data_IF_473278692631
#
_entry.id   IF_473278692631
#
_cell.length_a   1.000
_cell.length_b   1.000
_cell.length_c   1.000
_cell.angle_alpha   90.00
_cell.angle_beta   90.00
_cell.angle_gamma   90.00
#
_symmetry.space_group_name_H-M   'P 1'
#
loop_
_entity.id
_entity.type
_entity.pdbx_description
1 polymer ?
#
# COMPACT_ATOMS: atom_id res chain seq x y z
N UNK A 1 -43.24 35.64 37.45
CA UNK A 1 -43.75 34.18 37.72
C UNK A 1 -43.54 33.54 36.43
N UNK A 2 -42.42 32.63 36.37
CA UNK A 2 -42.39 32.47 34.93
C UNK A 2 -43.23 30.52 35.03
N UNK A 3 -44.15 30.07 34.33
CA UNK A 3 -44.62 28.48 34.41
C UNK A 3 -43.75 27.82 33.99
N UNK A 4 -43.82 26.79 34.46
CA UNK A 4 -42.90 25.22 34.52
C UNK A 4 -44.16 24.41 32.90
N UNK A 5 -43.12 23.79 32.58
CA UNK A 5 -43.88 23.21 31.67
C UNK A 5 -44.42 21.71 31.90
N UNK A 6 -45.21 20.98 31.99
CA UNK A 6 -45.31 20.01 32.85
C UNK A 6 -44.74 18.45 32.12
N UNK A 7 -44.40 17.89 33.08
CA UNK A 7 -43.40 16.90 33.11
C UNK A 7 -44.23 15.78 31.95
N UNK A 8 -43.17 15.24 30.68
CA UNK A 8 -43.84 14.12 30.29
C UNK A 8 -43.88 13.06 31.08
N UNK A 9 -44.51 11.90 31.33
CA UNK A 9 -45.17 11.15 32.23
C UNK A 9 -44.46 9.81 31.31
N UNK A 10 -43.37 8.97 32.27
CA UNK A 10 -42.72 7.55 31.51
C UNK A 10 -44.10 7.06 30.73
N UNK A 11 -43.34 5.61 29.92
CA UNK A 11 -44.08 5.10 28.96
C UNK A 11 -44.66 4.00 29.79
N UNK A 12 -46.24 3.18 29.06
CA UNK A 12 -46.68 2.28 30.31
C UNK A 12 -45.88 0.83 29.82
N UNK A 13 -45.72 -0.04 31.66
CA UNK A 13 -44.45 -1.01 31.12
C UNK A 13 -45.06 -2.21 30.13
N UNK A 14 -46.33 -2.07 29.93
CA UNK A 14 -46.35 -2.87 28.81
C UNK A 14 -45.91 -2.90 27.54
N UNK A 15 -45.63 -1.78 26.98
CA UNK A 15 -45.06 -1.32 25.21
C UNK A 15 -43.34 -1.42 26.04
N UNK A 16 -42.94 -1.00 26.94
CA UNK A 16 -41.21 -1.55 26.99
C UNK A 16 -41.20 -2.78 27.01
N UNK A 17 -42.08 -3.72 27.68
CA UNK A 17 -41.84 -5.31 27.40
C UNK A 17 -42.44 -5.66 26.05
N UNK A 18 -43.20 -5.34 25.09
CA UNK A 18 -43.09 -5.63 23.72
C UNK A 18 -42.24 -4.97 22.99
N UNK A 19 -41.57 -3.76 23.02
CA UNK A 19 -39.99 -3.46 22.67
C UNK A 19 -39.31 -4.10 22.71
N UNK A 20 -38.88 -4.89 23.61
CA UNK A 20 -37.32 -6.09 24.16
C UNK A 20 -37.71 -7.19 23.54
N UNK A 21 -39.40 -7.97 23.38
CA UNK A 21 -39.14 -8.75 22.54
C UNK A 21 -39.47 -9.02 21.26
N UNK A 22 -39.51 -7.45 20.45
CA UNK A 22 -39.55 -6.89 18.83
C UNK A 22 -37.91 -7.05 18.63
N UNK A 23 -37.35 -6.99 19.89
CA UNK A 23 -35.63 -6.13 19.41
C UNK A 23 -35.49 -7.64 19.94
N UNK A 24 -35.49 -8.80 20.65
CA UNK A 24 -34.59 -9.86 20.61
C UNK A 24 -35.20 -10.96 19.08
N UNK A 25 -36.29 -10.98 19.23
CA UNK A 25 -36.34 -11.56 18.06
C UNK A 25 -36.28 -10.79 16.35
N UNK A 26 -35.76 -9.65 16.34
CA UNK A 26 -35.35 -8.58 15.32
C UNK A 26 -33.72 -8.89 15.51
N UNK A 27 -32.87 -9.26 16.78
CA UNK A 27 -31.58 -9.31 16.79
C UNK A 27 -31.26 -11.09 16.65
N UNK A 28 -32.04 -11.85 16.87
CA UNK A 28 -32.45 -13.49 16.69
C UNK A 28 -32.23 -13.65 14.91
N UNK A 29 -32.75 -12.92 14.31
CA UNK A 29 -33.58 -13.10 12.84
C UNK A 29 -31.72 -12.48 12.42
N UNK A 30 -31.81 -11.06 12.86
CA UNK A 30 -30.45 -10.57 11.87
C UNK A 30 -29.07 -11.18 12.40
N UNK A 31 -28.93 -12.21 13.39
CA UNK A 31 -28.06 -13.00 13.74
C UNK A 31 -27.89 -13.90 12.91
N UNK A 32 -29.32 -14.86 13.18
CA UNK A 32 -29.28 -16.14 12.03
C UNK A 32 -28.92 -16.10 10.70
N UNK A 33 -29.53 -14.85 10.07
CA UNK A 33 -29.15 -14.77 8.82
C UNK A 33 -27.69 -14.33 8.85
N UNK A 34 -27.19 -13.89 9.69
CA UNK A 34 -25.77 -13.29 9.31
C UNK A 34 -25.07 -15.09 9.32
N UNK A 35 -25.22 -15.43 10.44
CA UNK A 35 -24.47 -16.55 10.64
C UNK A 35 -24.86 -17.68 9.68
N UNK A 36 -26.19 -18.04 8.90
CA UNK A 36 -26.10 -18.54 7.68
C UNK A 36 -25.37 -18.23 6.82
N UNK A 37 -25.09 -16.89 6.27
CA UNK A 37 -25.02 -16.12 5.38
C UNK A 37 -23.20 -16.80 5.47
N UNK A 38 -22.51 -16.65 6.47
CA UNK A 38 -21.61 -16.97 6.83
C UNK A 38 -20.88 -18.78 6.79
N UNK A 39 -21.99 -19.50 7.01
CA UNK A 39 -21.43 -20.83 6.68
C UNK A 39 -22.19 -21.15 5.13
N UNK A 40 -22.89 -20.74 4.61
CA UNK A 40 -22.89 -21.02 3.28
C UNK A 40 -21.38 -20.27 2.21
N UNK A 41 -21.05 -18.81 3.01
CA UNK A 41 -19.89 -18.48 2.25
C UNK A 41 -18.58 -19.87 2.47
N UNK A 42 -18.82 -19.82 3.94
CA UNK A 42 -17.33 -21.15 4.05
C UNK A 42 -17.72 -22.56 3.11
N UNK A 43 -19.05 -23.17 2.82
CA UNK A 43 -18.95 -24.42 2.28
C UNK A 43 -18.70 -23.84 0.90
N UNK A 44 -19.10 -22.51 0.40
CA UNK A 44 -18.62 -22.31 -1.21
C UNK A 44 -17.50 -21.96 -1.13
N UNK A 45 -16.61 -21.50 -0.01
CA UNK A 45 -15.51 -21.50 0.18
C UNK A 45 -14.21 -23.24 -0.02
N UNK A 46 -15.06 -23.58 0.02
CA UNK A 46 -14.11 -25.09 0.33
C UNK A 46 -14.60 -25.97 -0.76
N UNK A 47 -15.83 -26.02 -1.20
CA UNK A 47 -16.16 -26.36 -2.37
C UNK A 47 -15.09 -26.11 -4.09
N UNK A 48 -15.22 -24.38 -3.69
CA UNK A 48 -14.57 -24.11 -4.82
C UNK A 48 -13.12 -24.36 -4.80
N UNK A 49 -12.41 -24.11 -3.35
CA UNK A 49 -11.13 -24.47 -3.51
C UNK A 49 -10.89 -26.21 -3.72
N UNK A 50 -11.53 -27.08 -3.43
CA UNK A 50 -11.88 -28.59 -4.31
C UNK A 50 -11.36 -28.46 -5.67
N UNK A 51 -12.76 -27.40 -5.87
CA UNK A 51 -12.87 -27.87 -7.29
C UNK A 51 -11.84 -27.35 -8.89
N UNK A 52 -11.02 -25.84 -7.89
CA UNK A 52 -9.84 -25.71 -7.92
C UNK A 52 -8.81 -26.63 -8.21
N UNK A 53 -8.57 -27.02 -6.85
CA UNK A 53 -7.57 -28.16 -6.72
C UNK A 53 -7.81 -29.52 -7.58
N UNK A 54 -8.81 -29.75 -7.65
CA UNK A 54 -9.08 -30.71 -8.84
C UNK A 54 -8.95 -30.46 -10.05
N UNK A 55 -9.05 -29.49 -10.76
CA UNK A 55 -8.56 -28.58 -12.17
C UNK A 55 -7.40 -28.85 -12.06
N UNK A 56 -6.54 -28.18 -11.17
CA UNK A 56 -5.18 -28.39 -10.99
C UNK A 56 -4.57 -29.51 -11.40
N UNK A 57 -4.61 -30.47 -10.63
CA UNK A 57 -4.52 -31.73 -10.57
C UNK A 57 -4.85 -32.47 -12.02
N UNK A 58 -5.67 -32.31 -12.46
CA UNK A 58 -6.15 -32.93 -13.77
C UNK A 58 -5.59 -32.36 -15.14
N UNK A 59 -5.33 -30.72 -14.77
CA UNK A 59 -4.40 -30.13 -16.14
C UNK A 59 -2.73 -29.91 -15.83
N UNK A 60 -2.14 -29.64 -14.13
CA UNK A 60 -0.88 -30.11 -14.37
C UNK A 60 -0.49 -31.06 -13.07
N UNK A 61 0.71 -31.79 -13.72
CA UNK A 61 1.31 -32.81 -12.71
C UNK A 61 1.66 -32.05 -11.77
N UNK A 62 1.73 -32.73 -10.28
CA UNK A 62 2.88 -32.72 -9.15
C UNK A 62 4.23 -31.95 -9.46
N UNK A 63 4.77 -32.55 -10.50
CA UNK A 63 6.34 -32.69 -10.84
C UNK A 63 6.01 -30.64 -11.37
N UNK A 64 5.17 -30.78 -12.15
CA UNK A 64 5.29 -29.12 -12.83
C UNK A 64 4.88 -28.35 -11.64
N UNK A 65 3.63 -28.63 -10.52
CA UNK A 65 3.60 -27.37 -9.28
C UNK A 65 4.62 -27.30 -8.60
N UNK A 66 5.58 -28.16 -8.16
CA UNK A 66 6.83 -28.35 -7.81
C UNK A 66 7.86 -27.35 -8.35
N UNK A 67 8.14 -27.49 -9.77
CA UNK A 67 8.58 -26.36 -10.62
C UNK A 67 8.26 -25.32 -10.04
N UNK A 68 7.32 -24.98 -10.55
CA UNK A 68 6.48 -23.70 -9.73
C UNK A 68 6.84 -22.98 -8.99
N UNK A 69 6.60 -23.35 -7.92
CA UNK A 69 6.40 -23.59 -6.31
C UNK A 69 8.51 -23.27 -6.47
N UNK A 70 9.29 -23.65 -6.94
CA UNK A 70 10.71 -23.40 -7.17
C UNK A 70 10.63 -22.15 -7.75
N UNK A 71 9.80 -21.40 -8.80
CA UNK A 71 9.91 -20.11 -9.24
C UNK A 71 9.40 -19.23 -8.23
N UNK A 72 8.38 -19.46 -8.05
CA UNK A 72 7.69 -18.77 -6.56
C UNK A 72 8.91 -18.09 -5.24
N UNK A 73 9.36 -18.87 -5.24
CA UNK A 73 10.83 -18.95 -4.15
C UNK A 73 11.76 -18.01 -4.67
N UNK A 74 11.90 -18.62 -6.08
CA UNK A 74 13.15 -17.58 -6.88
C UNK A 74 12.82 -15.87 -6.57
N UNK A 75 11.52 -15.69 -7.07
CA UNK A 75 10.84 -14.57 -7.04
C UNK A 75 10.61 -14.08 -5.57
N UNK A 76 9.82 -14.78 -4.51
CA UNK A 76 9.60 -14.59 -3.33
C UNK A 76 11.31 -14.12 -2.63
N UNK A 77 12.59 -14.30 -2.64
CA UNK A 77 13.88 -14.16 -2.57
C UNK A 77 14.81 -12.99 -3.34
N UNK A 78 14.02 -12.97 -4.21
CA UNK A 78 14.73 -11.32 -4.95
C UNK A 78 14.17 -10.25 -4.54
N UNK A 79 12.44 -9.62 -3.85
CA UNK A 79 11.59 -9.62 -3.21
C UNK A 79 11.43 -9.02 -2.05
N UNK A 80 11.76 -10.34 -1.15
CA UNK A 80 12.51 -10.21 0.27
C UNK A 80 13.72 -9.41 0.50
N UNK A 81 14.94 -10.06 -0.38
CA UNK A 81 15.79 -9.35 -0.08
C UNK A 81 15.87 -7.67 -0.49
N UNK A 82 15.20 -7.21 -1.80
CA UNK A 82 15.48 -6.21 -2.17
C UNK A 82 14.77 -4.95 -1.12
N UNK A 83 13.40 -5.05 -1.06
CA UNK A 83 12.23 -4.95 -0.46
C UNK A 83 12.45 -4.80 1.28
N UNK A 84 12.43 -5.90 1.81
CA UNK A 84 11.74 -6.27 3.41
C UNK A 84 13.29 -5.56 3.77
N UNK A 85 14.59 -5.98 3.54
CA UNK A 85 15.86 -5.16 3.97
C UNK A 85 15.73 -3.87 4.25
N UNK A 86 15.42 -3.60 3.60
CA UNK A 86 15.24 -1.92 3.25
C UNK A 86 13.92 -0.93 4.35
N UNK A 87 12.55 -1.89 3.87
CA UNK A 87 11.51 -1.72 4.64
C UNK A 87 11.91 -1.69 6.23
N UNK A 88 12.65 -2.83 6.52
CA UNK A 88 13.08 -3.21 8.47
C UNK A 88 14.06 -1.88 8.65
N UNK A 89 14.95 -1.72 7.80
CA UNK A 89 16.21 -0.22 7.67
C UNK A 89 15.44 1.23 8.16
N UNK A 90 14.04 0.98 7.81
CA UNK A 90 13.63 2.29 7.79
C UNK A 90 12.52 2.63 8.94
N UNK A 91 12.63 1.31 9.10
CA UNK A 91 11.65 1.66 10.62
C UNK A 91 12.82 1.75 11.81
N UNK A 92 13.78 1.58 11.51
CA UNK A 92 14.97 2.21 12.50
C UNK A 92 15.24 3.57 12.92
N UNK A 93 15.02 4.13 11.88
CA UNK A 93 15.20 5.30 11.93
C UNK A 93 14.08 6.53 12.53
N UNK A 94 14.52 6.58 14.10
CA UNK A 94 13.58 7.56 14.25
C UNK A 94 13.93 9.18 13.83
N UNK A 95 13.23 9.07 12.81
CA UNK A 95 13.45 10.76 12.44
C UNK A 95 12.95 11.83 14.44
N UNK A 96 14.23 12.31 14.32
CA UNK A 96 14.60 13.06 15.48
C UNK A 96 14.13 14.40 15.53
N UNK A 97 12.27 14.40 15.84
CA UNK A 97 11.93 15.83 15.37
C UNK A 97 11.86 16.71 16.91
N UNK A 98 13.49 17.43 15.95
CA UNK A 98 13.63 18.23 16.58
C UNK A 98 12.48 19.51 16.57
N UNK A 99 11.35 19.40 17.98
CA UNK A 99 10.34 20.37 18.47
C UNK A 99 11.24 21.44 18.62
N UNK A 100 12.07 22.71 18.02
CA UNK A 100 12.17 23.52 18.67
C UNK A 100 11.64 23.89 19.96
N UNK A 101 11.77 23.63 20.98
CA UNK A 101 11.08 24.47 22.18
C UNK A 101 10.89 25.77 22.15
N UNK A 102 9.95 26.61 21.81
CA UNK A 102 9.36 27.53 21.62
C UNK A 102 9.68 28.19 23.14
N UNK A 103 10.84 29.16 23.17
CA UNK A 103 11.57 29.38 24.24
C UNK A 103 10.73 29.55 25.56
N UNK A 104 11.15 28.39 26.79
CA UNK A 104 11.16 28.90 27.86
C UNK A 104 11.54 30.42 28.28
N UNK A 105 11.01 31.58 28.87
CA UNK A 105 11.51 32.59 29.18
C UNK A 105 12.60 32.55 30.57
N UNK A 106 13.61 32.59 30.11
CA UNK A 106 14.89 32.97 31.23
C UNK A 106 14.94 33.65 31.95
N UNK A 107 14.21 34.00 33.25
CA UNK A 107 14.49 34.50 34.26
C UNK A 107 15.91 34.77 34.67
N UNK A 108 16.28 36.50 34.28
CA UNK A 108 17.57 36.60 34.49
C UNK A 108 17.44 38.10 35.00
N UNK A 109 17.80 38.37 36.18
CA UNK A 109 17.50 39.82 36.53
C UNK A 109 18.35 40.76 36.02
N UNK A 110 18.46 42.01 36.12
CA UNK A 110 19.12 43.14 36.38
C UNK A 110 18.47 44.33 35.98
N UNK A 111 18.69 45.13 36.36
CA UNK A 111 17.70 46.62 36.30
C UNK A 111 18.00 47.58 35.78
N UNK A 112 17.37 48.81 35.16
CA UNK A 112 17.36 50.24 34.99
C UNK A 112 17.92 50.51 33.51
N UNK A 113 16.57 50.90 32.62
CA UNK A 113 16.59 52.61 32.31
C UNK A 113 15.30 53.11 31.72
N UNK A 114 15.09 53.75 32.00
CA UNK A 114 13.54 54.37 31.56
C UNK A 114 13.52 54.80 30.09
N UNK A 115 12.72 55.02 29.30
CA UNK A 115 12.39 56.67 29.18
C UNK A 115 11.19 55.89 27.36
N UNK A 116 9.78 56.13 27.66
CA UNK A 116 8.97 57.27 26.41
C UNK A 116 8.58 56.20 25.48
N UNK A 117 7.15 56.68 25.28
CA UNK A 117 5.62 56.41 24.46
C UNK A 117 5.04 55.55 23.90
N UNK A 118 4.28 55.74 24.67
CA UNK A 118 2.75 55.26 23.59
C UNK A 118 2.92 55.65 21.80
N UNK A 119 2.47 55.28 21.09
CA UNK A 119 1.39 55.77 19.96
C UNK A 119 0.39 54.02 19.46
N UNK A 120 -0.75 54.67 19.29
CA UNK A 120 -1.92 53.60 19.10
C UNK A 120 -2.16 53.79 17.50
N UNK A 121 -2.64 52.44 17.00
CA UNK A 121 -3.69 52.50 15.68
C UNK A 121 -3.27 52.33 14.54
N UNK A 122 -3.47 50.87 13.67
CA UNK A 122 -4.09 50.93 12.93
C UNK A 122 -4.72 49.73 12.64
N UNK A 123 -6.42 49.40 13.11
CA UNK A 123 -7.28 48.28 12.22
C UNK A 123 -7.71 49.12 11.35
N UNK A 124 -7.49 48.17 10.22
CA UNK A 124 -8.70 48.05 9.31
C UNK A 124 -8.62 48.24 7.61
N UNK A 125 -9.05 46.96 6.94
CA UNK A 125 -9.48 47.07 5.48
C UNK A 125 -8.43 46.52 4.67
N UNK A 126 -7.90 45.59 3.91
CA UNK A 126 -9.29 45.06 2.55
C UNK A 126 -9.30 43.44 2.60
N UNK A 127 -10.22 42.89 2.33
CA UNK A 127 -10.03 41.57 1.84
C UNK A 127 -10.66 41.97 0.07
N UNK A 128 -11.04 40.91 -0.11
CA UNK A 128 -11.09 40.67 -2.09
C UNK A 128 -9.76 41.00 -2.68
N UNK A 129 -9.32 40.31 -3.26
CA UNK A 129 -9.08 40.06 -5.16
C UNK A 129 -8.68 38.66 -5.52
N UNK A 130 -9.75 38.09 -5.84
CA UNK A 130 -9.88 37.05 -6.63
C UNK A 130 -10.17 36.82 -7.96
N UNK A 131 -9.00 36.76 -8.31
CA UNK A 131 -8.63 36.05 -10.05
C UNK A 131 -7.42 35.73 -9.72
N UNK A 132 -7.40 34.40 -10.96
CA UNK A 132 -6.26 33.81 -11.31
C UNK A 132 -5.02 33.02 -10.38
N UNK A 133 -5.54 31.91 -9.72
CA UNK A 133 -4.89 30.70 -9.07
C UNK A 133 -4.25 30.22 -10.52
N UNK A 134 -3.20 30.03 -10.95
CA UNK A 134 -1.95 29.85 -11.39
C UNK A 134 -1.61 28.50 -10.64
N UNK A 135 -1.35 27.28 -11.63
CA UNK A 135 -0.69 26.30 -10.56
C UNK A 135 0.46 27.13 -9.95
N UNK A 136 1.02 26.71 -8.60
CA UNK A 136 1.81 26.96 -7.89
C UNK A 136 3.14 26.27 -8.52
N UNK A 137 4.17 26.92 -8.89
CA UNK A 137 5.40 26.61 -9.67
C UNK A 137 5.65 25.13 -8.35
N UNK A 138 6.38 23.73 -9.01
CA UNK A 138 6.83 22.90 -8.38
C UNK A 138 7.96 23.44 -7.40
N UNK A 139 7.64 23.50 -7.02
CA UNK A 139 8.90 23.86 -5.62
C UNK A 139 10.01 22.45 -5.63
N UNK A 140 11.04 23.07 -5.91
CA UNK A 140 12.62 22.01 -6.23
C UNK A 140 12.83 21.39 -5.04
N UNK A 141 12.07 21.82 -3.95
CA UNK A 141 12.64 20.77 -2.45
C UNK A 141 11.36 20.74 -1.72
N UNK A 142 11.19 19.37 -1.18
CA UNK A 142 9.90 19.24 0.33
C UNK A 142 10.92 19.71 1.25
N UNK A 143 9.90 20.75 2.35
CA UNK A 143 10.52 20.24 3.99
C UNK A 143 10.64 19.21 4.57
N UNK A 144 12.26 18.83 5.45
CA UNK A 144 12.38 17.34 5.61
C UNK A 144 11.37 17.53 7.00
N UNK A 145 10.86 18.37 7.55
CA UNK A 145 10.13 18.16 9.09
C UNK A 145 8.66 17.70 8.92
N UNK A 146 8.53 18.07 7.62
CA UNK A 146 6.95 17.65 7.00
C UNK A 146 6.68 16.42 6.65
N UNK A 147 4.96 15.94 6.94
CA UNK A 147 4.57 14.66 6.70
C UNK A 147 4.76 14.49 5.07
N UNK A 148 4.71 15.95 4.22
CA UNK A 148 5.42 15.80 3.12
C UNK A 148 6.79 15.21 3.02
N UNK A 149 7.37 15.72 3.38
CA UNK A 149 8.63 15.56 3.53
C UNK A 149 9.43 14.01 3.92
N UNK A 150 8.40 13.81 5.19
CA UNK A 150 8.41 12.17 5.70
C UNK A 150 8.48 11.00 4.30
N UNK A 151 6.91 11.33 3.48
CA UNK A 151 6.64 10.71 2.61
C UNK A 151 7.32 10.54 1.14
N UNK A 152 7.90 12.03 1.19
CA UNK A 152 9.28 12.05 -0.18
C UNK A 152 9.89 10.94 0.43
N UNK A 153 10.87 10.87 1.66
CA UNK A 153 12.15 10.20 2.04
C UNK A 153 11.93 8.30 1.60
N UNK A 154 10.49 8.41 2.23
CA UNK A 154 10.10 6.36 2.07
C UNK A 154 10.00 6.36 0.67
N UNK A 155 9.09 7.29 -0.56
CA UNK A 155 9.66 7.06 -1.76
C UNK A 155 10.52 7.34 -2.53
N UNK A 156 11.86 7.96 -1.84
CA UNK A 156 13.20 7.77 -2.47
C UNK A 156 13.75 6.94 -2.38
N UNK A 157 13.28 6.57 -0.89
CA UNK A 157 13.73 4.61 -0.65
C UNK A 157 13.32 3.87 -1.15
N UNK A 158 12.42 3.65 -1.78
CA UNK A 158 11.97 2.82 -2.40
C UNK A 158 12.91 2.16 -3.83
N UNK A 159 12.88 3.48 -4.33
CA UNK A 159 14.14 3.34 -5.80
C UNK A 159 15.66 2.64 -5.34
N UNK A 160 16.04 2.78 -4.32
CA UNK A 160 17.26 1.96 -4.18
C UNK A 160 16.41 0.12 -4.36
N UNK A 161 15.22 -0.15 -3.66
CA UNK A 161 15.14 -1.54 -3.87
C UNK A 161 14.67 -1.91 -5.42
N UNK A 162 14.46 -0.75 -6.01
CA UNK A 162 14.25 -0.60 -7.25
C UNK A 162 16.10 -1.47 -8.02
N UNK A 163 16.66 -0.16 -8.14
CA UNK A 163 17.85 -0.32 -8.04
C UNK A 163 18.67 -1.58 -7.83
N UNK A 164 18.44 -2.05 -7.08
CA UNK A 164 19.31 -3.30 -6.28
C UNK A 164 18.22 -4.82 -6.55
N UNK A 165 16.90 -4.46 -6.74
CA UNK A 165 16.18 -5.35 -6.89
C UNK A 165 16.32 -5.80 -8.33
N UNK A 166 16.04 -5.14 -9.41
CA UNK A 166 16.30 -5.41 -10.95
C UNK A 166 17.93 -6.43 -10.95
N UNK A 167 18.64 -6.01 -10.77
CA UNK A 167 20.10 -6.41 -10.76
C UNK A 167 20.08 -7.95 -10.57
N UNK A 168 19.42 -8.04 -9.51
CA UNK A 168 18.92 -9.53 -8.43
C UNK A 168 18.59 -10.02 -9.11
N UNK A 169 17.52 -9.57 -9.57
CA UNK A 169 16.41 -10.26 -10.17
C UNK A 169 17.05 -11.27 -12.00
N UNK A 170 17.45 -10.64 -12.37
CA UNK A 170 18.44 -11.09 -13.51
C UNK A 170 19.53 -11.63 -13.25
N UNK A 171 20.44 -11.53 -12.37
CA UNK A 171 21.63 -12.50 -11.50
C UNK A 171 21.60 -13.86 -11.17
N UNK A 172 20.22 -13.93 -9.90
CA UNK A 172 19.61 -14.76 -9.78
C UNK A 172 18.74 -15.59 -10.66
N UNK A 173 17.99 -14.69 -11.28
CA UNK A 173 16.95 -15.60 -12.55
C UNK A 173 18.51 -16.86 -13.76
N UNK A 174 19.84 -15.90 -13.74
CA UNK A 174 20.65 -16.53 -14.92
C UNK A 174 21.35 -17.58 -14.06
N UNK A 175 21.37 -17.31 -12.72
CA UNK A 175 22.42 -18.34 -12.05
C UNK A 175 21.34 -19.54 -11.63
N UNK A 176 19.67 -19.83 -11.75
CA UNK A 176 18.68 -20.57 -11.86
C UNK A 176 18.88 -21.20 -12.57
N UNK A 177 18.81 -20.64 -13.61
CA UNK A 177 19.26 -21.41 -15.13
C UNK A 177 20.06 -22.58 -15.23
N UNK A 178 21.11 -22.20 -14.50
CA UNK A 178 23.03 -22.51 -14.85
C UNK A 178 23.04 -23.51 -13.65
N UNK A 179 22.28 -23.47 -12.41
CA UNK A 179 22.45 -24.43 -11.52
C UNK A 179 21.15 -25.73 -11.72
N UNK A 180 20.22 -25.53 -11.91
CA UNK A 180 18.81 -26.12 -12.28
C UNK A 180 19.28 -27.26 -12.87
N UNK A 181 18.52 -28.76 -12.24
CA UNK A 181 18.93 -29.86 -13.07
C UNK A 181 18.66 -30.44 -14.43
N UNK A 182 19.28 -31.22 -15.09
CA UNK A 182 18.62 -31.42 -16.37
C UNK A 182 17.56 -31.31 -16.60
N UNK A 183 16.82 -32.59 -16.06
CA UNK A 183 15.22 -32.84 -15.70
C UNK A 183 14.04 -31.35 -15.79
N UNK A 184 14.56 -30.42 -14.83
CA UNK A 184 13.76 -29.59 -14.90
C UNK A 184 13.74 -28.88 -16.19
N UNK A 185 15.28 -28.20 -16.80
CA UNK A 185 15.90 -27.79 -18.02
C UNK A 185 14.97 -28.38 -19.05
N UNK A 186 14.64 -29.44 -19.26
CA UNK A 186 13.77 -30.14 -20.30
C UNK A 186 12.20 -29.67 -20.52
N UNK A 187 11.78 -29.56 -19.56
CA UNK A 187 10.55 -29.16 -19.19
C UNK A 187 9.78 -27.82 -20.00
N UNK A 188 8.86 -28.09 -20.59
CA UNK A 188 8.49 -26.75 -21.53
C UNK A 188 8.27 -25.45 -21.15
N UNK A 189 8.86 -24.91 -21.76
CA UNK A 189 8.64 -23.18 -21.53
C UNK A 189 9.23 -22.74 -20.46
N UNK A 190 10.23 -24.16 -19.34
CA UNK A 190 11.08 -23.40 -18.06
C UNK A 190 11.84 -21.98 -18.45
N UNK A 191 12.62 -21.64 -19.44
CA UNK A 191 13.56 -20.87 -19.74
C UNK A 191 12.43 -19.32 -19.69
N UNK A 192 11.42 -19.49 -20.73
CA UNK A 192 10.71 -18.41 -20.80
C UNK A 192 9.83 -18.15 -19.67
N UNK A 193 9.48 -19.19 -18.75
CA UNK A 193 9.08 -18.54 -17.43
C UNK A 193 9.81 -18.24 -16.22
N UNK A 194 10.92 -18.40 -16.24
CA UNK A 194 12.13 -17.73 -15.27
C UNK A 194 12.18 -16.35 -16.05
N UNK A 195 12.37 -15.88 -17.26
CA UNK A 195 12.52 -14.61 -17.68
C UNK A 195 11.28 -13.90 -17.47
N UNK A 196 10.04 -14.29 -17.45
CA UNK A 196 8.20 -13.75 -17.04
C UNK A 196 8.41 -13.31 -15.77
N UNK A 197 9.21 -14.70 -15.12
CA UNK A 197 9.19 -14.35 -13.53
C UNK A 197 10.11 -13.07 -13.40
N UNK A 198 11.23 -13.27 -13.79
CA UNK A 198 11.97 -11.97 -13.67
C UNK A 198 11.19 -10.89 -14.26
N UNK A 199 10.35 -10.51 -15.10
CA UNK A 199 10.06 -9.49 -15.59
C UNK A 199 8.95 -9.37 -14.63
N UNK A 200 8.62 -9.89 -14.14
CA UNK A 200 7.02 -9.60 -12.94
C UNK A 200 7.67 -9.45 -11.76
N UNK A 201 9.17 -9.71 -11.64
CA UNK A 201 9.44 -9.03 -10.25
C UNK A 201 10.01 -7.48 -10.31
N UNK A 202 10.85 -7.09 -11.69
CA UNK A 202 10.96 -5.75 -11.98
C UNK A 202 9.54 -4.67 -12.12
N UNK A 203 8.13 -5.43 -12.43
CA UNK A 203 6.90 -4.31 -12.26
C UNK A 203 6.46 -4.60 -10.70
N UNK A 204 6.48 -5.87 -10.03
CA UNK A 204 6.51 -5.96 -8.62
C UNK A 204 7.87 -4.62 -7.82
N UNK A 205 8.85 -4.12 -8.03
CA UNK A 205 10.11 -3.83 -7.59
C UNK A 205 8.96 -2.16 -8.24
N UNK A 206 8.85 -1.80 -9.24
CA UNK A 206 8.10 -0.71 -9.99
C UNK A 206 6.81 -0.47 -8.64
N UNK A 207 6.44 -1.15 -8.32
CA UNK A 207 5.22 -0.89 -7.62
C UNK A 207 5.30 0.00 -6.44
N UNK A 208 6.57 -0.53 -5.89
CA UNK A 208 7.19 -0.07 -4.66
C UNK A 208 6.74 1.45 -4.02
N UNK A 209 7.20 2.20 -4.64
CA UNK A 209 6.49 3.53 -4.49
C UNK A 209 5.28 3.77 -4.76
N UNK A 210 4.44 3.31 -4.91
CA UNK A 210 2.81 3.78 -5.04
C UNK A 210 2.81 2.23 -3.84
N UNK A 211 3.03 1.71 -3.43
CA UNK A 211 2.89 0.44 -2.55
C UNK A 211 3.07 1.42 -1.06
N UNK A 212 4.03 2.22 -0.94
CA UNK A 212 4.76 2.28 0.27
C UNK A 212 3.91 3.75 0.57
N UNK A 213 3.22 4.40 -0.26
CA UNK A 213 2.44 5.79 -0.04
C UNK A 213 1.00 5.19 0.58
N UNK A 214 0.49 4.30 -0.49
CA UNK A 214 -1.02 3.34 -0.09
C UNK A 214 -0.52 3.44 1.74
N UNK A 215 0.32 2.59 1.95
CA UNK A 215 0.79 2.24 3.47
C UNK A 215 1.30 3.25 3.95
N UNK A 216 1.99 3.72 4.01
CA UNK A 216 1.96 5.12 4.84
C UNK A 216 1.26 5.92 5.36
N UNK A 217 -0.02 6.16 4.30
CA UNK A 217 -1.49 7.05 4.24
C UNK A 217 -2.50 5.80 4.98
N UNK A 218 -2.30 4.71 5.47
CA UNK A 218 -3.00 3.72 5.94
C UNK A 218 -4.45 3.39 4.95
N UNK A 219 -4.23 3.45 3.82
CA UNK A 219 -5.16 3.39 3.10
C UNK A 219 -5.30 1.90 2.85
N UNK A 220 -5.96 1.33 3.99
CA UNK A 220 -6.37 -0.19 4.18
C UNK A 220 -7.08 -1.04 2.68
N UNK A 221 -7.71 -0.23 2.97
CA UNK A 221 -9.33 -0.55 1.87
C UNK A 221 -8.66 -0.33 0.63
N UNK A 222 -8.10 0.29 -0.03
CA UNK A 222 -7.11 0.37 -1.38
C UNK A 222 -5.80 -0.80 -1.49
N UNK A 223 -5.30 -1.24 -0.45
CA UNK A 223 -4.33 -2.34 -0.47
C UNK A 223 -5.32 -3.43 -0.65
N UNK A 224 -6.33 -4.18 0.42
CA UNK A 224 -6.87 -4.85 0.29
C UNK A 224 -7.26 -5.02 -1.14
N UNK A 225 -8.37 -4.47 -1.74
CA UNK A 225 -8.99 -4.30 -3.25
C UNK A 225 -7.54 -4.56 -3.79
N UNK A 226 -6.38 -3.52 -4.18
CA UNK A 226 -5.82 -3.95 -4.78
C UNK A 226 -4.99 -5.44 -4.92
N UNK A 227 -4.23 -5.74 -3.62
CA UNK A 227 -3.96 -6.78 -3.72
C UNK A 227 -4.96 -8.03 -3.93
N UNK A 228 -5.93 -8.37 -3.50
CA UNK A 228 -7.61 -9.30 -3.70
C UNK A 228 -7.51 -9.72 -5.46
N UNK A 229 -7.70 -8.07 -6.16
CA UNK A 229 -8.05 -8.12 -7.47
C UNK A 229 -6.76 -8.78 -8.57
N UNK A 230 -5.47 -8.31 -8.26
CA UNK A 230 -3.95 -8.85 -8.88
C UNK A 230 -4.06 -10.42 -8.58
N UNK A 231 -4.84 -10.90 -6.82
CA UNK A 231 -4.39 -12.36 -7.02
C UNK A 231 -5.24 -12.68 -7.91
N UNK A 232 -6.63 -12.85 -7.74
CA UNK A 232 -7.88 -12.92 -8.80
C UNK A 232 -7.59 -12.70 -10.06
N UNK A 233 -7.14 -11.84 -10.51
CA UNK A 233 -6.64 -11.79 -12.14
C UNK A 233 -5.68 -13.30 -12.46
N UNK A 234 -4.48 -13.23 -11.66
CA UNK A 234 -3.92 -14.31 -11.34
C UNK A 234 -4.15 -15.80 -11.54
N UNK A 235 -5.29 -16.20 -10.62
CA UNK A 235 -5.70 -17.39 -10.67
C UNK A 235 -6.54 -18.03 -11.88
N UNK A 236 -7.07 -16.75 -12.72
CA UNK A 236 -7.98 -16.88 -13.55
C UNK A 236 -7.31 -16.85 -14.81
N UNK A 237 -6.19 -16.18 -15.24
CA UNK A 237 -4.84 -16.26 -16.00
C UNK A 237 -4.56 -17.35 -15.26
N UNK A 238 -3.95 -17.47 -14.47
CA UNK A 238 -3.25 -19.40 -14.54
C UNK A 238 -3.88 -20.31 -15.05
N UNK A 239 -5.25 -20.67 -14.07
CA UNK A 239 -6.48 -21.19 -14.63
C UNK A 239 -6.49 -21.39 -16.33
N UNK A 240 -6.77 -20.07 -16.51
CA UNK A 240 -7.52 -19.84 -18.33
C UNK A 240 -6.15 -20.88 -19.26
N UNK A 241 -5.28 -20.27 -19.09
CA UNK A 241 -3.78 -20.31 -19.45
C UNK A 241 -3.92 -22.02 -19.47
N UNK A 242 -3.80 -22.46 -18.36
CA UNK A 242 -3.62 -24.30 -17.89
C UNK A 242 -4.77 -24.71 -18.99
N UNK A 243 -6.28 -24.20 -18.82
CA UNK A 243 -6.88 -24.95 -19.50
C UNK A 243 -7.23 -25.37 -20.89
N UNK A 244 -6.82 -23.66 -21.67
CA UNK A 244 -6.51 -23.61 -23.16
C UNK A 244 -5.15 -24.46 -23.87
N UNK A 245 -4.08 -24.60 -23.05
CA UNK A 245 -3.48 -25.37 -23.20
C UNK A 245 -3.74 -26.92 -23.58
N UNK A 246 -4.27 -26.81 -22.32
CA UNK A 246 -4.89 -28.80 -22.54
C UNK A 246 -5.51 -28.90 -23.31
N UNK A 247 -6.98 -28.11 -23.80
CA UNK A 247 -7.55 -27.88 -24.88
C UNK A 247 -7.00 -28.03 -26.12
N UNK A 248 -6.19 -27.84 -26.39
CA UNK A 248 -5.00 -28.02 -28.04
C UNK A 248 -4.32 -28.81 -27.61
N UNK A 249 -4.39 -29.60 -26.41
CA UNK A 249 -2.82 -30.55 -26.32
C UNK A 249 -1.79 -30.25 -26.34
N UNK A 250 -1.52 -28.90 -26.40
CA UNK A 250 -0.51 -28.32 -26.19
C UNK A 250 0.09 -28.91 -24.20
N UNK A 251 1.49 -29.14 -23.99
CA UNK A 251 2.21 -29.19 -22.78
C UNK A 251 2.93 -27.60 -22.61
N UNK A 252 2.16 -27.02 -21.98
CA UNK A 252 2.29 -25.71 -21.83
C UNK A 252 3.61 -25.83 -20.58
N UNK A 253 3.55 -26.68 -19.95
CA UNK A 253 4.63 -26.92 -18.82
C UNK A 253 4.52 -26.11 -17.47
N UNK A 254 5.41 -25.16 -17.10
CA UNK A 254 5.29 -24.26 -15.53
C UNK A 254 4.45 -22.98 -16.61
N UNK A 255 4.25 -22.45 -18.06
CA UNK A 255 4.20 -21.09 -18.88
C UNK A 255 2.86 -20.86 -18.09
N UNK A 256 1.81 -21.70 -17.99
CA UNK A 256 0.33 -20.96 -17.12
C UNK A 256 0.90 -20.24 -15.90
N UNK A 257 1.27 -20.73 -15.03
CA UNK A 257 2.22 -20.04 -13.57
C UNK A 257 2.77 -18.98 -13.69
N UNK A 258 3.68 -18.84 -14.64
CA UNK A 258 4.70 -17.47 -15.35
C UNK A 258 3.47 -16.33 -15.83
N UNK A 259 2.40 -16.93 -16.75
CA UNK A 259 1.61 -15.84 -17.44
C UNK A 259 0.85 -15.26 -15.88
N UNK A 260 0.49 -15.99 -15.45
CA UNK A 260 -0.46 -15.68 -14.13
C UNK A 260 0.20 -14.71 -13.49
N UNK A 261 1.67 -15.17 -13.25
CA UNK A 261 2.16 -13.96 -11.57
C UNK A 261 2.91 -12.78 -12.72
N UNK A 262 3.16 -12.68 -14.24
CA UNK A 262 3.10 -11.71 -14.61
C UNK A 262 1.59 -10.36 -15.10
N UNK A 263 0.59 -11.52 -14.98
CA UNK A 263 -0.64 -10.90 -14.46
C UNK A 263 -0.78 -9.94 -13.52
N UNK A 264 -0.44 -11.08 -12.26
CA UNK A 264 -0.33 -9.99 -11.57
C UNK A 264 0.03 -9.08 -11.14
N UNK A 265 1.70 -9.25 -11.13
CA UNK A 265 2.26 -8.10 -10.88
C UNK A 265 2.37 -6.65 -12.32
N UNK A 266 1.55 -6.85 -12.99
CA UNK A 266 1.20 -5.84 -13.81
C UNK A 266 0.02 -5.25 -13.55
N UNK A 267 -1.04 -6.06 -13.03
CA UNK A 267 -2.04 -5.36 -11.74
C UNK A 267 -1.75 -4.27 -11.09
N UNK A 268 -1.03 -5.54 -10.38
CA UNK A 268 -0.72 -4.28 -9.04
C UNK A 268 0.21 -3.00 -8.95
N UNK A 269 1.21 -3.09 -10.28
CA UNK A 269 1.57 -1.71 -10.75
C UNK A 269 0.83 -0.58 -11.33
N UNK A 270 -0.43 -1.26 -12.16
CA UNK A 270 -1.25 0.10 -12.79
C UNK A 270 -2.55 0.38 -12.29
N UNK A 271 -3.45 -0.77 -10.96
CA UNK A 271 -4.11 -0.31 -9.89
C UNK A 271 -3.56 0.88 -9.23
N UNK A 272 -2.29 0.23 -8.27
CA UNK A 272 -1.16 0.87 -7.27
C UNK A 272 -1.58 2.38 -8.09
N UNK A 273 -0.96 2.27 -9.05
CA UNK A 273 -0.46 3.91 -9.87
C UNK A 273 -1.40 4.64 -9.87
N UNK A 274 -2.64 3.78 -10.78
CA UNK A 274 -3.85 4.96 -10.89
C UNK A 274 -5.12 5.27 -9.79
N UNK A 275 -4.41 4.27 -8.78
CA UNK A 275 -5.32 5.14 -7.23
C UNK A 275 -4.43 5.81 -6.50
N UNK A 276 -3.38 5.84 -6.93
CA UNK A 276 -2.28 6.83 -5.82
C UNK A 276 -1.81 8.11 -6.75
N UNK A 277 -1.97 7.98 -8.26
CA UNK A 277 -2.55 9.17 -9.04
C UNK A 277 -3.44 9.95 -8.58
N UNK A 278 -4.62 9.68 -8.39
CA UNK A 278 -5.88 10.57 -7.93
C UNK A 278 -5.76 10.73 -6.32
N UNK A 279 -5.14 10.19 -5.87
CA UNK A 279 -4.71 10.66 -4.33
C UNK A 279 -3.59 11.64 -4.43
N UNK A 280 -2.99 11.89 -5.03
CA UNK A 280 -1.56 12.49 -5.42
C UNK A 280 -1.97 14.80 -5.76
N UNK A 281 -3.30 14.00 -6.39
CA UNK A 281 -3.64 15.46 -6.50
C UNK A 281 -4.31 16.09 -5.96
N UNK A 282 -4.37 15.51 -4.51
CA UNK A 282 -5.10 16.00 -3.62
C UNK A 282 -4.08 16.31 -2.15
N UNK A 283 -2.93 15.48 -2.22
CA UNK A 283 -2.03 15.33 -1.57
C UNK A 283 -0.99 16.33 -1.23
N UNK A 284 -0.42 16.98 -2.51
CA UNK A 284 0.33 18.32 -2.18
C UNK A 284 1.88 17.31 -1.97
N UNK A 285 2.60 16.49 -2.80
CA UNK A 285 3.55 15.35 -2.99
C UNK A 285 3.79 15.12 -4.45
N UNK A 286 5.42 14.88 -4.48
CA UNK A 286 5.64 14.40 -5.84
C UNK A 286 5.77 12.88 -5.99
N UNK A 287 5.82 11.83 -7.01
CA UNK A 287 5.91 10.93 -7.32
C UNK A 287 6.98 10.22 -7.89
N UNK A 288 7.68 11.39 -8.47
CA UNK A 288 9.43 11.20 -8.45
C UNK A 288 10.16 11.86 -7.45
N UNK A 289 11.11 10.93 -7.61
CA UNK A 289 12.45 11.24 -6.83
C UNK A 289 12.28 12.71 -6.76
N UNK A 290 12.35 13.40 -6.01
CA UNK A 290 12.80 14.94 -5.29
C UNK A 290 13.61 15.12 -4.40
N UNK A 291 14.49 16.56 -4.70
CA UNK A 291 15.26 16.73 -2.86
C UNK A 291 14.77 17.22 -1.88
N UNK A 292 15.01 16.48 -1.04
CA UNK A 292 14.30 17.00 0.24
C UNK A 292 15.22 17.67 1.07
N UNK A 293 14.60 19.50 1.00
CA UNK A 293 15.57 20.23 1.92
C UNK A 293 15.31 20.73 3.55
N UNK A 294 16.50 20.09 3.91
CA UNK A 294 16.75 20.55 5.43
C UNK A 294 16.90 21.66 5.76
N UNK A 295 16.27 22.43 6.32
CA UNK A 295 16.45 23.50 7.02
C UNK A 295 17.92 24.36 7.68
N UNK A 296 18.93 22.68 8.45
CA UNK A 296 19.86 22.88 8.82
C UNK A 296 20.96 22.77 8.21
N UNK A 297 20.97 23.18 6.96
CA UNK A 297 21.97 22.88 5.83
C UNK A 297 22.73 23.81 5.46
N UNK A 298 22.26 25.31 5.65
CA UNK A 298 22.40 26.47 5.14
C UNK A 298 23.22 27.34 6.19
N UNK A 299 23.51 27.19 7.68
CA UNK A 299 24.39 28.11 8.23
C UNK A 299 25.37 27.18 9.33
N UNK A 300 25.90 26.61 8.49
CA UNK A 300 27.59 26.24 9.27
C UNK A 300 28.20 27.47 8.61
N UNK A 301 29.00 27.90 9.46
CA UNK A 301 29.67 29.04 8.92
C UNK A 301 31.23 28.24 9.04
N UNK A 302 31.84 28.64 7.27
CA UNK A 302 33.19 28.24 7.28
C UNK A 302 34.25 27.75 8.24
N UNK A 303 34.17 26.54 8.70
CA UNK A 303 35.41 26.51 9.57
C UNK A 303 36.41 27.18 9.05
N UNK A 304 37.03 28.27 9.72
CA UNK A 304 38.27 28.74 9.50
C UNK A 304 39.48 28.01 10.46
#
# INVERSE_FOLDING_TARGET
MATKPPAKQPPPASDEKKSDEILESTLLSTSAQGATFLILLQILSRLLTFGVNQLLLRYLSPELLGISTQLELYLISVLYFSRESIRVALQRQTWEHNTVKKGEPTKGEDASSSSGRRDDGKKKKKKAAAMTREAPPLKESIDADTQAGELQTVVNLSYISISLGVPLAFILGKLYLRSTTPQIQQTPYFSESVDLYGVAAAFELLTEPAFVVVQHKMLYKTRAMVESAATLVRCVVTCGIAVLAAAAGDDAGVLPFAVGQWAYSSTLFFMYYWRVWRVAGEGGFSFVAMKIASKYGESSPPFR
#
